data_IF_077438572774
#
_entry.id   IF_077438572774
#
_cell.length_a   1.000
_cell.length_b   1.000
_cell.length_c   1.000
_cell.angle_alpha   90.00
_cell.angle_beta   90.00
_cell.angle_gamma   90.00
#
_symmetry.space_group_name_H-M   'P 1'
#
loop_
_entity.id
_entity.type
_entity.pdbx_description
1 polymer ?
#
# COMPACT_ATOMS: atom_id res chain seq x y z
N UNK A 1 8.46 29.62 0.85
CA UNK A 1 6.93 29.08 1.60
C UNK A 1 7.45 27.75 2.21
N UNK A 2 8.21 27.74 3.33
CA UNK A 2 8.45 26.49 4.17
C UNK A 2 7.79 26.74 5.24
N UNK A 3 7.62 25.46 5.99
CA UNK A 3 6.92 25.50 7.33
C UNK A 3 5.55 25.24 7.29
N UNK A 4 4.72 23.86 6.84
CA UNK A 4 3.91 22.97 7.60
C UNK A 4 3.75 21.81 7.77
N UNK A 5 4.59 21.64 9.15
CA UNK A 5 3.58 20.24 9.64
C UNK A 5 4.49 18.65 9.79
N UNK A 6 5.66 18.93 8.83
CA UNK A 6 6.60 17.64 8.99
C UNK A 6 7.15 17.09 10.20
N UNK A 7 6.66 16.98 11.30
CA UNK A 7 7.40 16.07 12.03
C UNK A 7 8.70 15.05 11.48
N UNK A 8 9.56 15.66 11.98
CA UNK A 8 10.65 15.29 11.14
C UNK A 8 10.82 13.32 11.36
N UNK A 9 10.62 12.74 10.31
CA UNK A 9 10.48 11.37 10.19
C UNK A 9 11.54 11.42 10.91
N UNK A 10 11.55 9.98 11.82
CA UNK A 10 13.16 9.24 12.78
C UNK A 10 13.35 8.31 11.59
N UNK A 11 14.65 8.00 11.79
CA UNK A 11 15.08 6.62 11.14
C UNK A 11 14.53 5.34 11.27
N UNK A 12 13.75 4.79 11.83
CA UNK A 12 12.46 3.98 12.18
C UNK A 12 11.29 4.01 11.02
N UNK A 13 11.07 5.46 10.81
CA UNK A 13 9.85 5.92 10.30
C UNK A 13 10.65 5.56 8.43
N UNK A 14 11.39 5.89 8.08
CA UNK A 14 12.21 5.56 7.11
C UNK A 14 12.31 4.10 6.75
N UNK A 15 12.59 3.87 7.80
CA UNK A 15 12.41 1.97 7.68
C UNK A 15 11.33 1.51 7.27
N UNK A 16 10.54 1.55 8.40
CA UNK A 16 9.01 1.23 7.99
C UNK A 16 8.47 1.62 7.15
N UNK A 17 8.76 3.01 6.18
CA UNK A 17 7.57 3.14 4.85
C UNK A 17 8.70 2.30 3.89
N UNK A 18 9.73 1.75 4.02
CA UNK A 18 10.60 1.10 3.61
C UNK A 18 10.16 -0.56 3.19
N UNK A 19 10.40 -1.11 4.02
CA UNK A 19 9.93 -2.14 4.88
C UNK A 19 8.38 -2.50 3.99
N UNK A 20 7.28 -1.68 4.17
CA UNK A 20 6.53 -1.35 3.50
C UNK A 20 6.07 -1.56 2.39
N UNK A 21 6.98 -0.71 1.64
CA UNK A 21 7.14 -0.47 0.23
C UNK A 21 7.67 -1.78 -0.08
N UNK A 22 8.67 -2.78 0.49
CA UNK A 22 8.24 -4.41 -0.19
C UNK A 22 7.65 -5.07 -0.07
N UNK A 23 6.92 -4.90 1.09
CA UNK A 23 5.91 -5.82 1.49
C UNK A 23 4.78 -5.45 0.31
N UNK A 24 4.78 -4.33 -0.31
CA UNK A 24 3.59 -4.19 -1.10
C UNK A 24 4.00 -4.68 -2.73
N UNK A 25 5.58 -4.37 -3.06
CA UNK A 25 6.02 -5.59 -4.06
C UNK A 25 5.68 -6.79 -3.83
N UNK A 26 6.47 -7.21 -2.94
CA UNK A 26 5.61 -9.01 -2.80
C UNK A 26 4.67 -9.41 -3.25
N UNK A 27 3.95 -8.97 -2.21
CA UNK A 27 2.12 -8.90 -2.25
C UNK A 27 2.02 -8.73 -4.03
N UNK A 28 2.18 -7.70 -4.62
CA UNK A 28 1.98 -7.69 -6.20
C UNK A 28 2.39 -8.77 -7.12
N UNK A 29 3.48 -9.19 -6.75
CA UNK A 29 3.93 -10.80 -7.36
C UNK A 29 3.30 -11.79 -6.96
N UNK A 30 3.15 -11.95 -5.75
CA UNK A 30 2.68 -13.24 -5.29
C UNK A 30 1.21 -13.26 -5.82
N UNK A 31 0.49 -11.91 -5.32
CA UNK A 31 -0.95 -12.34 -6.23
C UNK A 31 -1.12 -11.96 -7.74
N UNK A 32 -0.32 -11.65 -8.58
CA UNK A 32 -0.11 -11.47 -10.03
C UNK A 32 0.13 -13.00 -10.61
N UNK A 33 1.41 -13.73 -9.58
CA UNK A 33 1.83 -14.93 -10.25
C UNK A 33 1.19 -16.54 -9.50
N UNK A 34 0.48 -16.06 -8.28
CA UNK A 34 -0.13 -17.32 -8.04
C UNK A 34 -1.71 -17.41 -7.99
N UNK A 35 -2.22 -16.00 -8.00
CA UNK A 35 -3.69 -15.48 -8.31
C UNK A 35 -3.92 -15.23 -6.87
N UNK A 36 -5.04 -14.26 -6.82
CA UNK A 36 -5.79 -13.36 -5.93
C UNK A 36 -6.52 -14.55 -4.61
N UNK A 37 -6.85 -15.40 -4.79
CA UNK A 37 -6.97 -16.53 -3.71
C UNK A 37 -5.97 -17.75 -3.67
N UNK A 38 -4.72 -16.96 -3.43
CA UNK A 38 -3.76 -18.13 -3.67
C UNK A 38 -3.12 -17.99 -1.59
N UNK A 39 -2.48 -18.89 -1.26
CA UNK A 39 -2.34 -19.07 0.11
C UNK A 39 -1.15 -17.79 0.47
N UNK A 40 -0.37 -17.58 -0.98
CA UNK A 40 0.64 -16.93 -0.90
C UNK A 40 0.02 -15.16 -0.87
N UNK A 41 -0.83 -15.36 -1.77
CA UNK A 41 -1.36 -13.65 -1.92
C UNK A 41 -1.72 -13.37 -0.40
N UNK A 42 -2.46 -14.29 -0.08
CA UNK A 42 -3.14 -13.55 1.41
C UNK A 42 -2.07 -13.04 2.58
N UNK A 43 -1.17 -14.33 2.78
CA UNK A 43 0.03 -14.24 3.40
C UNK A 43 0.47 -12.73 3.15
N UNK A 44 1.10 -12.29 2.28
CA UNK A 44 1.71 -11.10 1.78
C UNK A 44 0.63 -10.26 1.90
N UNK A 45 -0.29 -10.05 1.91
CA UNK A 45 -1.45 -8.74 1.97
C UNK A 45 -1.72 -9.00 3.51
N UNK A 46 -1.62 -9.96 4.26
CA UNK A 46 -1.54 -9.67 5.59
C UNK A 46 -0.20 -9.09 6.17
N UNK A 47 1.29 -9.65 6.00
CA UNK A 47 2.37 -8.90 5.76
C UNK A 47 1.98 -7.58 5.37
N UNK A 48 1.99 -7.35 4.17
CA UNK A 48 1.71 -5.21 3.78
C UNK A 48 1.10 -4.51 4.88
N UNK A 49 -0.43 -5.01 5.12
CA UNK A 49 -0.75 -4.59 6.54
C UNK A 49 -0.51 -4.80 7.81
N UNK A 50 0.47 -5.65 7.99
CA UNK A 50 1.19 -5.78 9.25
C UNK A 50 2.47 -4.24 8.99
N UNK A 51 3.30 -4.31 7.67
CA UNK A 51 4.09 -3.60 7.46
C UNK A 51 3.86 -1.99 7.58
N UNK A 52 2.51 -1.92 6.87
CA UNK A 52 1.60 -0.27 7.48
C UNK A 52 1.00 -0.03 8.59
N UNK A 53 0.91 -1.21 9.78
CA UNK A 53 0.31 -0.54 10.90
C UNK A 53 1.96 -0.03 11.60
N UNK A 54 2.74 -1.38 11.65
CA UNK A 54 4.70 -0.52 11.77
C UNK A 54 4.60 0.90 11.21
N UNK A 55 4.46 1.11 10.47
CA UNK A 55 4.89 2.38 9.68
C UNK A 55 3.96 3.52 10.66
N UNK A 56 2.71 3.18 10.13
CA UNK A 56 1.41 4.03 11.17
C UNK A 56 2.37 4.71 12.99
N UNK A 57 2.81 3.20 13.32
CA UNK A 57 3.33 3.45 14.54
C UNK A 57 4.75 4.23 15.14
N UNK A 58 5.56 4.13 14.15
CA UNK A 58 6.50 4.47 13.98
C UNK A 58 7.28 5.96 13.27
N UNK A 59 5.97 6.27 12.20
CA UNK A 59 6.08 7.73 11.87
C UNK A 59 5.23 8.52 12.72
N UNK A 60 5.62 9.91 12.40
CA UNK A 60 4.31 11.00 12.95
C UNK A 60 3.47 10.96 12.30
N UNK A 61 2.32 11.16 13.05
CA UNK A 61 0.69 11.56 12.45
C UNK A 61 0.70 12.45 11.05
N UNK A 62 -0.02 11.35 9.72
CA UNK A 62 -0.16 12.67 8.40
C UNK A 62 -1.14 13.49 8.64
N UNK A 63 -0.67 14.70 8.21
CA UNK A 63 -1.92 15.62 7.61
C UNK A 63 -3.15 15.21 7.53
N UNK A 64 -3.94 16.21 7.07
CA UNK A 64 -5.12 16.05 6.28
C UNK A 64 -5.01 15.59 4.98
N UNK A 65 -4.16 16.09 4.63
CA UNK A 65 -4.16 16.13 2.98
C UNK A 65 -3.13 14.69 2.71
N UNK A 66 -2.15 14.12 3.55
CA UNK A 66 -1.98 13.23 3.77
C UNK A 66 -2.90 11.69 4.26
N UNK A 67 -3.76 11.96 4.73
CA UNK A 67 -4.54 11.00 5.21
C UNK A 67 -5.80 10.55 4.12
N UNK A 68 -5.87 11.79 3.48
CA UNK A 68 -6.91 11.39 2.19
C UNK A 68 -6.22 10.80 1.24
N UNK A 69 -4.94 11.22 0.81
CA UNK A 69 -4.54 9.96 -0.20
C UNK A 69 -4.03 9.02 0.62
N UNK A 70 -4.26 8.47 1.57
CA UNK A 70 -3.63 7.44 2.30
C UNK A 70 -5.10 6.41 2.01
N UNK A 71 -6.71 7.29 2.77
CA UNK A 71 -7.68 6.68 2.36
C UNK A 71 -7.86 6.29 0.47
N UNK A 72 -7.38 6.71 -0.23
CA UNK A 72 -7.58 6.75 -1.48
C UNK A 72 -6.80 5.47 -1.95
N UNK A 73 -5.50 4.99 -1.03
CA UNK A 73 -4.98 4.36 -1.40
C UNK A 73 -5.64 2.70 -0.98
N UNK A 74 -6.07 3.19 0.45
CA UNK A 74 -6.68 1.73 0.92
C UNK A 74 -8.09 1.63 0.24
N UNK A 75 -8.51 2.54 0.36
CA UNK A 75 -10.00 2.05 -0.54
C UNK A 75 -10.17 1.56 -2.12
N UNK A 76 -8.53 1.76 -2.97
CA UNK A 76 -8.50 1.47 -4.26
C UNK A 76 -7.61 -0.08 -4.14
N UNK A 77 -7.14 -0.45 -2.81
CA UNK A 77 -6.43 -1.77 -2.12
C UNK A 77 -7.60 -2.56 -1.97
N UNK A 78 -8.13 -2.04 -1.01
CA UNK A 78 -9.83 -3.15 -0.37
C UNK A 78 -10.56 -3.22 -2.03
N UNK A 79 -11.00 -2.49 -2.59
CA UNK A 79 -11.44 -2.60 -4.51
C UNK A 79 -11.10 -3.56 -5.09
N UNK A 80 -9.55 -3.37 -5.11
CA UNK A 80 -9.15 -4.60 -5.79
C UNK A 80 -9.24 -5.74 -5.54
N UNK A 81 -8.63 -5.85 -4.10
CA UNK A 81 -8.91 -7.60 -2.87
C UNK A 81 -10.49 -7.80 -3.51
N UNK A 82 -11.21 -6.96 -2.90
CA UNK A 82 -12.24 -7.97 -3.20
C UNK A 82 -12.57 -8.19 -5.01
N UNK A 83 -12.74 -7.23 -5.99
CA UNK A 83 -12.93 -7.80 -7.15
C UNK A 83 -12.08 -9.03 -7.57
N UNK A 84 -10.57 -8.79 -7.68
CA UNK A 84 -9.69 -9.89 -8.10
C UNK A 84 -9.62 -11.08 -7.88
N UNK A 85 -10.57 -11.15 -6.02
CA UNK A 85 -11.05 -12.63 -5.58
C UNK A 85 -12.12 -13.31 -6.00
N UNK A 86 -12.93 -12.02 -6.52
CA UNK A 86 -14.00 -12.47 -7.32
C UNK A 86 -13.96 -13.20 -8.33
N UNK A 87 -13.16 -12.47 -9.42
CA UNK A 87 -12.46 -13.01 -10.16
C UNK A 87 -11.60 -14.37 -9.95
N UNK A 88 -11.17 -14.70 -9.04
CA UNK A 88 -10.29 -16.09 -8.80
C UNK A 88 -9.25 -15.95 -9.94
N UNK A 89 -8.61 -14.92 -10.21
CA UNK A 89 -7.86 -14.73 -11.43
C UNK A 89 -7.36 -13.65 -11.89
N UNK A 90 -5.83 -13.75 -11.47
CA UNK A 90 -5.35 -12.22 -11.71
C UNK A 90 -4.98 -11.75 -13.07
N UNK A 91 -5.24 -12.90 -14.08
CA UNK A 91 -5.23 -12.42 -15.25
C UNK A 91 -6.91 -11.83 -15.81
N UNK A 92 -7.55 -11.72 -15.23
CA UNK A 92 -8.85 -10.98 -15.47
C UNK A 92 -9.07 -9.48 -15.98
N UNK A 93 -9.02 -8.86 -16.78
CA UNK A 93 -9.06 -7.38 -17.13
C UNK A 93 -9.16 -6.38 -16.08
N UNK A 94 -10.81 -6.71 -15.61
CA UNK A 94 -10.87 -5.67 -14.10
C UNK A 94 -9.81 -5.82 -13.71
N UNK A 95 -9.71 -7.07 -12.75
CA UNK A 95 -8.25 -7.09 -11.79
C UNK A 95 -7.28 -6.31 -11.96
N UNK A 96 -6.92 -7.00 -13.22
CA UNK A 96 -5.55 -6.20 -14.00
C UNK A 96 -5.72 -4.48 -13.75
N UNK A 97 -6.86 -4.12 -14.30
CA UNK A 97 -7.10 -2.64 -14.01
C UNK A 97 -6.74 -1.92 -12.58
N UNK A 98 -7.54 -3.03 -11.86
CA UNK A 98 -7.37 -2.43 -10.08
C UNK A 98 -6.20 -2.39 -9.61
N UNK A 99 -5.19 -3.66 -10.11
CA UNK A 99 -4.11 -3.60 -9.65
C UNK A 99 -3.39 -2.24 -10.23
N UNK A 100 -3.55 -2.16 -11.16
CA UNK A 100 -2.60 -0.69 -11.70
C UNK A 100 -3.42 0.63 -11.11
N UNK A 101 -4.32 0.68 -10.76
CA UNK A 101 -5.15 1.64 -10.06
C UNK A 101 -4.43 1.88 -8.36
N UNK A 102 -4.70 0.37 -8.02
CA UNK A 102 -4.30 0.29 -6.40
C UNK A 102 -2.55 0.95 -6.85
N UNK A 103 -1.75 0.09 -7.75
CA UNK A 103 -0.55 0.94 -7.34
C UNK A 103 0.36 2.12 -7.67
N UNK A 104 -1.21 3.22 -8.77
CA UNK A 104 -0.86 4.68 -8.58
C UNK A 104 -0.97 5.19 -7.68
N UNK A 105 -1.95 5.17 -6.99
CA UNK A 105 -2.27 5.58 -5.27
C UNK A 105 -1.12 5.10 -4.43
N UNK A 106 -1.02 3.83 -4.42
CA UNK A 106 0.12 3.74 -3.59
C UNK A 106 1.86 4.50 -3.73
N UNK A 107 1.87 4.70 -5.06
CA UNK A 107 3.04 5.68 -5.90
C UNK A 107 2.99 6.93 -5.32
N UNK A 108 1.53 7.38 -5.53
CA UNK A 108 1.32 8.40 -4.86
C UNK A 108 1.22 8.80 -3.55
N UNK A 109 0.71 7.94 -2.86
CA UNK A 109 0.97 8.60 -1.23
C UNK A 109 2.75 8.01 -0.54
N UNK A 110 3.22 7.34 -1.26
CA UNK A 110 4.68 7.24 -0.85
C UNK A 110 5.49 8.49 -1.73
N UNK A 111 5.35 9.18 -2.92
CA UNK A 111 5.82 10.56 -2.99
C UNK A 111 5.77 11.38 -2.70
N UNK A 112 4.09 11.57 -2.29
CA UNK A 112 3.88 12.85 -1.45
C UNK A 112 3.45 12.95 -0.39
N UNK A 113 3.37 11.38 0.06
CA UNK A 113 3.40 11.58 1.70
C UNK A 113 4.22 10.69 2.92
N UNK A 114 5.08 9.80 2.22
CA UNK A 114 6.07 9.25 3.16
C UNK A 114 7.57 10.15 3.19
N UNK A 115 8.13 10.55 4.21
CA UNK A 115 9.22 11.18 4.50
C UNK A 115 10.44 10.54 4.15
N UNK A 116 10.92 10.82 3.30
CA UNK A 116 12.34 9.84 3.42
C UNK A 116 13.57 10.31 4.08
#
# INVERSE_FOLDING_TARGET
MLCSGAAAANAACVYAGQDWMAAFQEKDVACSNQGPNSASCDAREAEQAAAMQAMNSSCPPLDDYCSVVRDQYEQAAATRSFECRQAGTALDPQCQALRQAEFQQFKRFVRECMVF
#
